data_IF_452594474583
#
_entry.id   IF_452594474583
#
_cell.length_a   1.000
_cell.length_b   1.000
_cell.length_c   1.000
_cell.angle_alpha   90.00
_cell.angle_beta   90.00
_cell.angle_gamma   90.00
#
_symmetry.space_group_name_H-M   'P 1'
#
loop_
_entity.id
_entity.type
_entity.pdbx_description
1 polymer ?
#
# COMPACT_ATOMS: atom_id res chain seq x y z
N UNK A 1 10.60 -9.69 -6.09
CA UNK A 1 10.93 -8.18 -6.95
C UNK A 1 9.64 -7.40 -7.49
N UNK A 2 8.76 -8.13 -8.19
CA UNK A 2 7.80 -7.87 -9.03
C UNK A 2 6.32 -6.96 -8.28
N UNK A 3 6.72 -7.59 -7.22
CA UNK A 3 5.56 -6.41 -6.33
C UNK A 3 5.69 -4.94 -5.66
N UNK A 4 6.65 -4.63 -5.41
CA UNK A 4 7.66 -3.27 -5.08
C UNK A 4 7.51 -2.00 -6.21
N UNK A 5 7.45 -3.11 -7.93
CA UNK A 5 7.35 -2.09 -8.94
C UNK A 5 5.66 -1.85 -9.56
N UNK A 6 4.94 -2.71 -8.84
CA UNK A 6 3.53 -2.84 -9.29
C UNK A 6 3.30 -2.00 -8.52
N UNK A 7 3.56 -1.93 -6.86
CA UNK A 7 3.08 -0.97 -5.90
C UNK A 7 3.43 0.54 -6.18
N UNK A 8 4.33 0.57 -6.82
CA UNK A 8 5.32 2.20 -7.05
C UNK A 8 4.41 2.63 -8.22
N UNK A 9 3.69 1.72 -9.02
CA UNK A 9 3.61 1.94 -10.76
C UNK A 9 1.43 2.55 -10.32
N UNK A 10 1.36 1.97 -9.17
CA UNK A 10 -0.07 1.73 -8.78
C UNK A 10 0.25 2.81 -7.63
N UNK A 11 0.61 3.25 -6.97
CA UNK A 11 0.75 4.53 -6.36
C UNK A 11 0.48 5.78 -6.72
N UNK A 12 1.18 6.11 -8.32
CA UNK A 12 1.29 7.34 -9.39
C UNK A 12 0.12 7.08 -10.15
N UNK A 13 -0.48 5.84 -10.11
CA UNK A 13 -1.81 5.47 -10.89
C UNK A 13 -2.94 6.42 -9.77
N UNK A 14 -2.92 5.75 -8.74
CA UNK A 14 -3.86 6.37 -7.71
C UNK A 14 -3.83 7.81 -7.48
N UNK A 15 -3.12 8.42 -7.51
CA UNK A 15 -2.58 9.82 -7.46
C UNK A 15 -2.25 10.19 -6.09
N UNK A 16 -1.20 9.34 -5.46
CA UNK A 16 -0.98 9.67 -4.03
C UNK A 16 -0.41 10.78 -4.22
N UNK A 17 -0.18 11.89 -3.07
CA UNK A 17 1.24 13.07 -3.25
C UNK A 17 2.40 12.44 -3.53
N UNK A 18 3.07 12.59 -4.12
CA UNK A 18 4.56 12.58 -4.23
C UNK A 18 5.14 12.57 -2.83
N UNK A 19 5.22 13.32 -2.41
CA UNK A 19 5.87 13.01 -1.03
C UNK A 19 5.64 11.79 0.51
N UNK A 20 4.67 11.49 0.07
CA UNK A 20 4.04 10.10 0.54
C UNK A 20 4.18 8.66 -0.25
N UNK A 21 4.43 8.85 -1.41
CA UNK A 21 4.78 7.34 -1.99
C UNK A 21 6.13 6.50 -1.51
N UNK A 22 6.94 7.33 -0.77
CA UNK A 22 8.36 6.81 -0.62
C UNK A 22 7.85 5.76 0.67
N UNK A 23 7.55 6.80 1.28
CA UNK A 23 7.17 5.99 2.73
C UNK A 23 6.20 4.81 2.60
N UNK A 24 5.01 5.41 2.05
CA UNK A 24 3.86 4.26 1.79
C UNK A 24 4.56 2.90 1.04
N UNK A 25 5.06 3.21 0.22
CA UNK A 25 5.75 2.06 -0.42
C UNK A 25 6.90 1.27 0.50
N UNK A 26 7.76 1.88 1.13
CA UNK A 26 8.58 1.35 1.94
C UNK A 26 8.00 0.33 3.36
N UNK A 27 6.72 0.79 3.98
CA UNK A 27 5.80 0.41 4.76
C UNK A 27 5.77 -0.52 4.27
N UNK A 28 4.61 -0.51 3.25
CA UNK A 28 3.76 -1.67 3.09
C UNK A 28 4.45 -2.56 2.83
N UNK A 29 5.44 -2.62 1.76
CA UNK A 29 6.40 -3.85 1.34
C UNK A 29 6.62 -3.99 2.75
N UNK A 30 8.07 -3.16 3.94
CA UNK A 30 8.09 -4.15 5.13
C UNK A 30 7.35 -4.86 5.79
N UNK A 31 6.25 -4.28 6.31
CA UNK A 31 5.11 -5.14 6.52
C UNK A 31 4.74 -5.89 5.75
N UNK A 32 3.95 -5.88 4.34
CA UNK A 32 3.67 -6.87 3.47
C UNK A 32 4.80 -8.00 3.11
N UNK A 33 6.17 -7.75 3.36
CA UNK A 33 6.91 -8.72 3.41
C UNK A 33 7.28 -9.79 5.23
N UNK A 34 7.24 -8.89 5.59
CA UNK A 34 7.73 -9.53 7.23
C UNK A 34 6.32 -10.18 8.50
N UNK A 35 5.37 -9.25 8.16
CA UNK A 35 4.20 -9.00 8.80
C UNK A 35 2.83 -9.70 7.76
N UNK A 36 1.99 -9.89 8.89
CA UNK A 36 0.35 -10.42 8.01
C UNK A 36 -0.52 -9.01 7.22
N UNK A 37 -1.11 -9.40 6.09
CA UNK A 37 -2.20 -8.80 5.07
C UNK A 37 -2.65 -7.89 6.51
N UNK A 38 -3.22 -7.95 7.83
CA UNK A 38 -3.61 -7.39 8.52
C UNK A 38 -2.92 -5.92 8.96
N UNK A 39 -1.17 -6.19 9.14
CA UNK A 39 -0.84 -5.03 9.76
C UNK A 39 -0.56 -4.10 8.51
N UNK A 40 -0.22 -4.73 7.22
CA UNK A 40 -0.45 -3.75 6.28
C UNK A 40 -1.62 -3.19 5.75
N UNK A 41 -3.04 -3.74 6.44
CA UNK A 41 -4.13 -2.90 6.01
C UNK A 41 -3.75 -2.04 7.33
N UNK A 42 -4.04 -2.12 8.17
CA UNK A 42 -4.50 -1.32 9.77
C UNK A 42 -3.13 -0.26 9.41
N UNK A 43 -1.99 -0.19 8.87
CA UNK A 43 -1.27 1.13 8.33
C UNK A 43 -2.06 1.75 7.16
N UNK A 44 -2.71 1.05 6.32
CA UNK A 44 -3.51 1.64 5.16
C UNK A 44 -4.56 2.42 5.59
N UNK A 45 -5.29 2.21 6.66
CA UNK A 45 -6.61 2.72 7.24
C UNK A 45 -6.06 3.86 8.58
N UNK A 46 -4.67 4.02 9.07
CA UNK A 46 -4.53 5.05 9.68
C UNK A 46 -3.62 6.44 8.54
N UNK A 47 -3.46 5.69 7.52
CA UNK A 47 -2.97 6.86 6.40
C UNK A 47 -4.53 7.48 5.57
N UNK A 48 -5.57 6.74 5.89
CA UNK A 48 -6.71 7.06 5.32
C UNK A 48 -6.97 8.39 6.61
N UNK A 49 -7.43 7.86 7.71
CA UNK A 49 -8.03 8.53 8.72
C UNK A 49 -7.12 9.73 9.08
N UNK A 50 -5.46 9.63 8.55
CA UNK A 50 -4.62 10.96 8.60
C UNK A 50 -4.61 12.09 7.05
N UNK A 51 -5.70 11.25 6.40
CA UNK A 51 -6.16 12.19 5.01
C UNK A 51 -5.12 12.24 4.17
N UNK A 52 -4.00 11.29 4.55
CA UNK A 52 -3.23 11.16 3.44
C UNK A 52 -2.97 10.39 2.19
N UNK A 53 -3.96 9.50 2.10
CA UNK A 53 -4.54 8.37 1.19
C UNK A 53 -6.68 8.96 1.30
N UNK A 54 -7.56 8.74 -0.15
CA UNK A 54 -8.51 8.71 0.17
C UNK A 54 -9.06 7.38 0.06
N UNK A 55 -10.30 6.98 0.65
CA UNK A 55 -11.16 5.76 -0.03
C UNK A 55 -10.90 5.03 -0.88
N UNK A 56 -10.98 5.75 -2.43
CA UNK A 56 -10.37 5.08 -3.79
C UNK A 56 -9.11 4.59 -3.96
N UNK A 57 -8.12 5.19 -3.36
CA UNK A 57 -6.64 5.36 -2.98
C UNK A 57 -6.69 3.56 -1.98
N UNK A 58 -7.43 4.09 -0.81
CA UNK A 58 -7.52 3.05 -0.20
C UNK A 58 -8.17 1.51 -0.16
N UNK A 59 -9.25 1.37 -1.60
CA UNK A 59 -9.46 0.09 -1.92
C UNK A 59 -8.76 -0.58 -2.94
N UNK A 60 -7.57 0.52 -3.51
CA UNK A 60 -6.68 0.06 -5.23
C UNK A 60 -5.72 -0.31 -3.91
N UNK A 61 -5.12 0.23 -2.97
CA UNK A 61 -4.09 -0.66 -2.40
C UNK A 61 -4.33 -1.85 -1.76
N UNK A 62 -5.13 -1.71 -0.86
CA UNK A 62 -6.03 -2.42 -0.30
C UNK A 62 -5.73 -4.49 -1.12
N UNK A 63 -6.11 -3.75 -2.38
CA UNK A 63 -6.59 -5.35 -3.75
C UNK A 63 -4.66 -5.83 -3.66
N UNK A 64 -4.08 -4.97 -4.36
CA UNK A 64 -2.54 -5.22 -4.08
C UNK A 64 -2.05 -6.07 -3.39
N UNK A 65 -2.14 -5.05 -1.54
CA UNK A 65 -2.13 -6.54 -0.20
C UNK A 65 -2.35 -7.53 -0.46
N UNK A 66 -3.63 -8.03 -0.71
CA UNK A 66 -3.99 -8.54 -0.63
C UNK A 66 -3.74 -10.36 -1.81
N UNK A 67 -3.63 -9.29 -3.21
CA UNK A 67 -2.95 -10.23 -4.15
C UNK A 67 -1.80 -10.88 -4.09
N UNK A 68 -0.88 -10.08 -3.20
CA UNK A 68 0.60 -10.33 -2.82
C UNK A 68 0.61 -11.70 -1.81
N UNK A 69 -0.44 -11.08 -0.82
CA UNK A 69 -0.06 -12.39 0.23
C UNK A 69 -0.84 -13.87 -0.81
N UNK A 70 -2.22 -13.96 -1.48
CA UNK A 70 -1.92 -15.44 -2.46
C UNK A 70 -1.03 -15.72 -3.04
N UNK A 71 0.16 -15.07 -3.74
CA UNK A 71 0.88 -15.48 -4.11
C UNK A 71 2.32 -15.61 -3.81
N UNK A 72 2.12 -15.74 -2.37
CA UNK A 72 3.64 -16.15 -1.68
C UNK A 72 3.42 -17.51 -0.79
#
# INVERSE_FOLDING_TARGET
MEYKYEMRGLLVEIGVSEEFRSNLLATIWARGERQTTKEAKDFLQEKLDEGIIDDDQMKSLESVVDGYTIRR
#
